data_IF_368385381933
#
_entry.id   IF_368385381933
#
_cell.length_a   1.000
_cell.length_b   1.000
_cell.length_c   1.000
_cell.angle_alpha   90.00
_cell.angle_beta   90.00
_cell.angle_gamma   90.00
#
_symmetry.space_group_name_H-M   'P 1'
#
loop_
_entity.id
_entity.type
_entity.pdbx_description
1 polymer ?
#
# COMPACT_ATOMS: atom_id res chain seq x y z
N UNK A 1 19.59 -18.95 64.00
CA UNK A 1 20.68 -19.77 62.92
C UNK A 1 20.48 -18.83 61.90
N UNK A 2 21.62 -19.07 61.25
CA UNK A 2 22.84 -17.64 60.56
C UNK A 2 21.82 -17.06 59.40
N UNK A 3 21.42 -15.70 59.38
CA UNK A 3 22.00 -14.71 58.13
C UNK A 3 23.34 -15.17 57.52
N UNK A 4 23.19 -15.04 56.43
CA UNK A 4 24.46 -14.56 55.21
C UNK A 4 23.92 -13.92 54.31
N UNK A 5 25.18 -12.86 54.37
CA UNK A 5 25.03 -11.64 52.95
C UNK A 5 26.31 -12.02 52.47
N UNK A 6 26.15 -12.17 50.96
CA UNK A 6 27.58 -12.16 50.21
C UNK A 6 27.23 -11.28 49.41
N UNK A 7 28.83 -10.19 49.25
CA UNK A 7 29.20 -9.28 48.91
C UNK A 7 29.29 -9.38 47.70
N UNK A 8 29.68 -8.17 46.19
CA UNK A 8 29.72 -8.00 44.63
C UNK A 8 31.29 -8.21 44.46
N UNK A 9 31.38 -9.10 43.32
CA UNK A 9 32.89 -8.90 43.35
C UNK A 9 33.17 -7.78 42.22
N UNK A 10 34.54 -7.22 42.58
CA UNK A 10 35.54 -6.46 41.91
C UNK A 10 35.80 -6.57 40.88
N UNK A 11 35.99 -5.72 39.52
CA UNK A 11 37.06 -6.38 38.45
C UNK A 11 38.12 -5.47 38.50
N UNK A 12 38.83 -6.39 38.00
CA UNK A 12 40.19 -5.92 37.20
C UNK A 12 41.40 -7.32 36.93
N UNK A 13 41.15 -7.21 35.92
CA UNK A 13 42.75 -8.13 35.08
C UNK A 13 43.23 -7.91 33.79
N UNK A 14 43.68 -7.07 33.06
CA UNK A 14 44.23 -6.83 31.85
C UNK A 14 45.79 -6.98 31.66
N UNK A 15 45.72 -7.37 30.39
CA UNK A 15 46.94 -7.50 29.90
C UNK A 15 46.94 -8.04 28.26
N UNK A 16 47.12 -7.05 27.24
CA UNK A 16 47.94 -7.42 26.39
C UNK A 16 48.22 -8.48 25.42
N UNK A 17 48.25 -8.60 24.34
CA UNK A 17 48.32 -7.57 23.05
C UNK A 17 48.66 -8.47 21.74
N UNK A 18 48.17 -8.33 20.70
CA UNK A 18 48.57 -7.94 19.34
C UNK A 18 47.59 -7.40 17.91
N UNK A 19 47.93 -7.06 17.51
CA UNK A 19 47.20 -6.44 16.30
C UNK A 19 47.71 -6.66 15.28
N UNK A 20 46.39 -7.21 14.06
CA UNK A 20 47.00 -7.25 12.62
C UNK A 20 45.28 -6.54 12.21
N UNK A 21 46.24 -5.66 11.06
CA UNK A 21 45.57 -5.06 10.04
C UNK A 21 44.07 -5.17 9.25
N UNK A 22 43.17 -4.11 8.99
CA UNK A 22 42.81 -3.63 7.90
C UNK A 22 41.37 -4.38 7.69
N UNK A 23 40.12 -3.90 7.80
CA UNK A 23 38.77 -4.43 7.36
C UNK A 23 37.82 -3.39 8.26
N UNK A 24 37.50 -2.55 7.15
CA UNK A 24 35.94 -2.47 6.77
C UNK A 24 35.24 -2.15 7.90
N UNK A 25 35.29 -0.86 8.87
CA UNK A 25 34.27 -0.71 9.64
C UNK A 25 32.57 -0.57 9.18
N UNK A 26 32.48 -1.76 8.94
CA UNK A 26 30.59 -1.81 8.79
C UNK A 26 30.39 -1.47 10.37
N UNK A 27 29.69 -0.67 10.58
CA UNK A 27 29.36 0.02 11.89
C UNK A 27 28.16 -0.85 11.83
N UNK A 28 28.35 -1.70 13.02
CA UNK A 28 27.25 -2.43 13.66
C UNK A 28 25.42 -2.89 13.15
N UNK A 29 25.65 -3.91 12.46
CA UNK A 29 24.53 -4.85 12.36
C UNK A 29 23.10 -4.12 13.32
N UNK A 30 22.24 -3.29 12.78
CA UNK A 30 20.45 -3.78 14.05
C UNK A 30 20.31 -5.39 13.64
N UNK A 31 20.98 -6.02 14.16
CA UNK A 31 21.00 -7.53 14.19
C UNK A 31 20.07 -7.09 15.60
N UNK A 32 18.50 -7.26 15.07
CA UNK A 32 17.41 -7.78 16.30
C UNK A 32 17.78 -7.69 17.47
N UNK A 33 17.66 -6.52 18.55
CA UNK A 33 17.68 -6.33 19.84
C UNK A 33 16.73 -7.14 20.17
N UNK A 34 17.51 -8.54 21.16
CA UNK A 34 16.48 -8.90 21.78
C UNK A 34 14.93 -8.68 21.98
N UNK A 35 14.00 -9.72 21.87
CA UNK A 35 12.47 -9.50 22.13
C UNK A 35 12.63 -9.34 23.26
N UNK A 36 12.97 -9.03 24.17
CA UNK A 36 12.76 -9.66 25.72
C UNK A 36 12.66 -8.55 26.74
N UNK A 37 12.77 -7.17 26.22
CA UNK A 37 12.27 -5.97 27.35
C UNK A 37 11.87 -5.44 26.86
N UNK A 38 10.16 -5.80 25.85
CA UNK A 38 9.23 -4.41 25.76
C UNK A 38 8.52 -4.98 26.85
N UNK A 39 7.61 -3.95 27.63
CA UNK A 39 6.75 -4.41 28.24
C UNK A 39 5.63 -4.52 27.78
N UNK A 40 4.28 -4.93 27.52
CA UNK A 40 3.52 -5.28 27.06
C UNK A 40 2.54 -3.95 27.23
N UNK A 41 1.68 -3.15 26.90
CA UNK A 41 0.96 -2.28 27.57
C UNK A 41 -0.81 -2.65 27.30
N UNK A 42 -1.30 -3.03 28.69
CA UNK A 42 -2.69 -3.71 28.41
C UNK A 42 -3.61 -2.72 29.25
N UNK A 43 -4.75 -2.49 28.28
CA UNK A 43 -5.85 -1.63 28.31
C UNK A 43 -6.46 -2.05 27.67
N UNK A 44 -8.05 -1.97 28.87
CA UNK A 44 -9.51 -2.36 28.25
C UNK A 44 -9.56 -3.40 28.10
N UNK A 45 -8.50 -4.60 28.10
CA UNK A 45 -8.31 -5.77 28.21
C UNK A 45 -7.77 -6.42 27.27
N UNK A 46 -7.29 -5.51 26.19
CA UNK A 46 -6.23 -5.96 25.04
C UNK A 46 -4.52 -5.59 24.87
N UNK A 47 -4.13 -5.92 24.45
CA UNK A 47 -2.54 -5.58 23.95
C UNK A 47 -2.11 -4.35 23.69
N UNK A 48 -1.66 -3.89 23.32
CA UNK A 48 -0.61 -2.44 22.15
C UNK A 48 0.80 -2.65 22.56
N UNK A 49 1.89 -2.10 21.25
CA UNK A 49 2.69 -2.07 21.07
C UNK A 49 3.28 -1.12 21.86
N UNK A 50 2.50 0.21 22.02
CA UNK A 50 2.99 1.65 22.45
C UNK A 50 1.74 2.18 23.13
N UNK A 51 2.06 3.43 23.57
CA UNK A 51 1.11 4.39 24.53
C UNK A 51 0.12 5.24 23.16
N UNK A 52 0.84 5.22 22.11
CA UNK A 52 -0.12 6.15 20.98
C UNK A 52 -0.86 5.27 20.20
N UNK A 53 -0.18 4.63 19.47
CA UNK A 53 -0.75 3.31 18.39
C UNK A 53 -2.18 2.93 18.57
N UNK A 54 -2.94 3.18 17.93
CA UNK A 54 -4.55 2.88 18.55
C UNK A 54 -4.51 1.10 18.31
N UNK A 55 -4.22 0.54 17.84
CA UNK A 55 -4.49 -0.73 16.93
C UNK A 55 -3.89 -1.48 17.97
N UNK A 56 -4.38 -3.25 18.65
CA UNK A 56 -3.94 -4.08 19.44
C UNK A 56 -2.94 -4.85 18.95
N UNK A 57 -2.23 -5.56 19.64
CA UNK A 57 -1.08 -6.43 18.95
C UNK A 57 -1.30 -8.12 19.76
N UNK A 58 -2.62 -8.40 20.26
CA UNK A 58 -3.01 -9.36 21.01
C UNK A 58 -3.09 -10.53 19.93
N UNK A 59 -3.84 -11.68 19.84
CA UNK A 59 -4.32 -12.71 19.56
C UNK A 59 -5.79 -12.91 18.90
N UNK A 60 -6.44 -11.87 19.05
CA UNK A 60 -7.76 -11.69 18.66
C UNK A 60 -7.83 -10.63 17.67
N UNK A 61 -6.73 -9.57 17.37
CA UNK A 61 -6.40 -8.65 16.38
C UNK A 61 -5.34 -9.64 15.05
N UNK A 62 -4.69 -11.05 15.91
CA UNK A 62 -4.11 -11.49 14.71
C UNK A 62 -4.48 -12.46 13.80
N UNK A 63 -5.44 -12.90 14.63
CA UNK A 63 -6.73 -13.90 13.45
C UNK A 63 -7.21 -13.10 12.53
N UNK A 64 -7.81 -11.58 13.32
CA UNK A 64 -8.03 -10.66 12.26
C UNK A 64 -7.21 -10.54 11.21
N UNK A 65 -6.17 -9.85 11.09
CA UNK A 65 -5.50 -9.68 10.48
C UNK A 65 -5.34 -10.93 9.37
N UNK A 66 -5.27 -11.97 10.07
CA UNK A 66 -5.19 -13.37 8.75
C UNK A 66 -6.09 -12.83 8.38
N UNK A 67 -7.41 -13.07 8.28
CA UNK A 67 -8.63 -12.91 7.86
C UNK A 67 -9.08 -11.63 6.70
N UNK A 68 -8.08 -10.41 7.24
CA UNK A 68 -7.92 -9.46 6.09
C UNK A 68 -6.90 -9.43 5.16
N UNK A 69 -6.10 -10.45 5.35
CA UNK A 69 -4.83 -10.97 4.29
C UNK A 69 -5.36 -11.52 3.10
N UNK A 70 -6.50 -12.47 4.07
CA UNK A 70 -7.24 -13.41 2.50
C UNK A 70 -8.23 -12.48 1.35
N UNK A 71 -8.89 -11.71 2.42
CA UNK A 71 -9.36 -10.76 1.74
C UNK A 71 -8.83 -10.15 0.61
N UNK A 72 -7.67 -9.25 1.29
CA UNK A 72 -6.73 -8.98 -0.13
C UNK A 72 -6.44 -9.53 -1.11
N UNK A 73 -6.14 -10.44 -1.05
CA UNK A 73 -5.49 -11.65 -1.76
C UNK A 73 -7.06 -11.85 -3.00
N UNK A 74 -8.24 -12.19 -2.55
CA UNK A 74 -8.99 -12.30 -3.00
C UNK A 74 -9.47 -10.94 -4.19
N UNK A 75 -9.42 -9.59 -3.64
CA UNK A 75 -9.49 -8.37 -4.05
C UNK A 75 -8.27 -8.21 -5.29
N UNK A 76 -6.83 -8.74 -4.81
CA UNK A 76 -6.20 -8.61 -5.79
C UNK A 76 -5.60 -10.46 -6.63
N UNK A 77 -6.89 -10.73 -7.44
CA UNK A 77 -7.03 -12.01 -8.01
C UNK A 77 -5.79 -13.23 -7.55
N UNK A 78 -5.54 -13.15 -6.41
CA UNK A 78 -4.65 -14.20 -5.62
C UNK A 78 -2.56 -13.29 -6.18
N UNK A 79 -2.66 -12.46 -6.16
CA UNK A 79 -1.73 -11.44 -6.25
C UNK A 79 -1.68 -11.12 -5.02
N UNK A 80 -0.01 -10.83 -4.50
CA UNK A 80 -0.05 -10.03 -3.43
C UNK A 80 0.67 -8.17 -3.85
N UNK A 81 0.51 -8.17 -5.03
CA UNK A 81 0.51 -6.58 -5.43
C UNK A 81 0.06 -6.39 -6.42
N UNK A 82 -0.62 -5.02 -6.86
CA UNK A 82 -1.33 -4.53 -7.76
C UNK A 82 0.15 -4.12 -9.15
N UNK A 83 1.18 -3.87 -8.75
CA UNK A 83 2.15 -3.59 -9.34
C UNK A 83 2.64 -4.79 -10.16
N UNK A 84 2.85 -4.64 -11.59
CA UNK A 84 3.25 -5.88 -12.46
C UNK A 84 4.44 -5.91 -11.84
N UNK A 85 5.03 -6.90 -11.03
CA UNK A 85 6.72 -7.37 -10.86
C UNK A 85 7.04 -8.40 -11.95
N UNK A 86 8.24 -8.21 -12.09
CA UNK A 86 8.50 -9.53 -12.79
C UNK A 86 8.65 -11.03 -12.45
N UNK A 87 8.13 -11.64 -12.82
CA UNK A 87 8.64 -12.91 -12.40
C UNK A 87 10.33 -13.53 -11.84
N UNK A 88 10.86 -13.06 -12.22
CA UNK A 88 12.59 -12.81 -12.46
C UNK A 88 12.54 -12.17 -10.63
N UNK A 89 11.39 -11.39 -10.28
CA UNK A 89 11.91 -9.89 -9.34
C UNK A 89 12.86 -10.77 -8.66
N UNK A 90 14.70 -9.88 -8.23
CA UNK A 90 15.29 -10.53 -7.57
C UNK A 90 15.64 -8.67 -6.47
N UNK A 91 14.94 -8.45 -6.53
CA UNK A 91 15.11 -6.74 -5.76
C UNK A 91 14.66 -6.52 -4.63
N UNK A 92 14.57 -5.64 -4.50
CA UNK A 92 14.71 -4.86 -2.82
C UNK A 92 13.29 -4.38 -2.54
N UNK A 93 12.37 -5.03 -1.57
CA UNK A 93 11.52 -4.98 -1.33
C UNK A 93 11.67 -4.38 0.19
N UNK A 94 10.62 -2.82 0.92
CA UNK A 94 9.97 -2.50 2.12
C UNK A 94 8.95 -2.95 2.48
N UNK A 95 8.44 -3.66 3.00
CA UNK A 95 6.73 -3.81 3.79
C UNK A 95 6.83 -3.19 5.20
N UNK A 96 6.29 -1.89 5.19
CA UNK A 96 5.89 -1.28 6.04
C UNK A 96 4.52 -1.49 6.87
N UNK A 97 5.00 -1.72 8.23
CA UNK A 97 3.96 -2.21 8.84
C UNK A 97 3.00 -3.53 8.70
N UNK A 98 4.47 -4.56 8.81
CA UNK A 98 4.26 -6.09 8.25
C UNK A 98 2.87 -6.85 8.77
N UNK A 99 2.98 -6.09 9.99
CA UNK A 99 2.09 -6.64 11.08
C UNK A 99 2.64 -8.20 11.40
N UNK A 100 1.70 -9.37 11.09
CA UNK A 100 2.16 -10.65 11.47
C UNK A 100 2.88 -11.25 10.58
N UNK A 101 3.19 -10.10 9.43
CA UNK A 101 4.26 -10.09 8.52
C UNK A 101 3.68 -11.64 7.35
N UNK A 102 2.50 -12.04 7.19
CA UNK A 102 1.95 -12.88 6.25
C UNK A 102 2.27 -12.59 5.08
N UNK A 103 2.27 -11.34 4.52
CA UNK A 103 2.27 -10.77 3.44
C UNK A 103 4.18 -10.62 2.67
N UNK A 104 4.73 -10.40 3.74
CA UNK A 104 6.19 -10.53 3.91
C UNK A 104 6.93 -12.03 3.50
N UNK A 105 6.07 -13.39 3.83
CA UNK A 105 6.22 -14.39 3.98
C UNK A 105 5.92 -15.18 2.91
N UNK A 106 4.79 -14.66 2.07
CA UNK A 106 4.46 -14.96 0.95
C UNK A 106 5.26 -14.45 -0.21
N UNK A 107 5.24 -13.21 -0.14
CA UNK A 107 5.76 -12.80 -1.38
C UNK A 107 7.74 -13.33 -0.83
N UNK A 108 8.42 -13.77 0.20
CA UNK A 108 9.23 -14.49 0.33
C UNK A 108 9.24 -15.83 -0.39
N UNK A 109 8.01 -16.46 -0.67
CA UNK A 109 7.91 -17.66 -1.35
C UNK A 109 7.79 -17.42 -3.27
N UNK A 110 6.67 -16.47 -3.38
CA UNK A 110 6.48 -16.03 -4.73
C UNK A 110 7.92 -15.39 -5.15
N UNK A 111 8.40 -14.96 -4.58
CA UNK A 111 9.69 -13.94 -5.39
C UNK A 111 11.26 -14.08 -4.03
N UNK A 112 11.63 -15.79 -4.01
CA UNK A 112 12.80 -16.07 -3.55
C UNK A 112 14.04 -15.80 -3.62
N UNK A 113 14.42 -15.04 -4.21
CA UNK A 113 15.96 -14.09 -4.88
C UNK A 113 15.79 -12.28 -4.47
N UNK A 114 14.26 -12.13 -3.99
CA UNK A 114 13.99 -11.05 -3.64
C UNK A 114 14.77 -10.36 -2.31
N UNK A 115 15.30 -9.44 -2.27
CA UNK A 115 15.10 -9.12 -0.43
C UNK A 115 13.98 -8.41 -0.14
N UNK A 116 13.59 -8.85 1.33
CA UNK A 116 12.14 -8.34 1.66
C UNK A 116 12.93 -7.72 3.26
N UNK A 117 12.58 -6.63 3.23
CA UNK A 117 13.03 -5.94 5.06
C UNK A 117 11.65 -5.53 5.38
N UNK A 118 10.87 -6.58 6.48
CA UNK A 118 9.74 -6.49 6.90
C UNK A 118 9.33 -5.56 8.19
N UNK A 119 9.35 -4.42 8.25
CA UNK A 119 9.19 -3.66 9.26
C UNK A 119 7.90 -3.39 10.12
N UNK A 120 8.15 -3.47 11.67
CA UNK A 120 6.59 -2.98 12.10
C UNK A 120 7.31 -2.48 13.34
N UNK A 121 6.20 -1.33 14.13
CA UNK A 121 6.43 -1.32 15.38
C UNK A 121 5.78 -2.08 16.96
N UNK A 122 5.29 -3.18 16.57
CA UNK A 122 4.43 -4.10 17.20
C UNK A 122 5.27 -5.54 17.14
N UNK A 123 5.33 -6.12 18.15
CA UNK A 123 5.30 -7.69 17.87
C UNK A 123 4.58 -8.41 18.26
N UNK A 124 3.83 -9.40 17.88
CA UNK A 124 2.83 -10.06 17.79
C UNK A 124 2.92 -11.34 18.66
N UNK A 125 2.48 -12.14 19.09
CA UNK A 125 2.30 -13.51 20.38
C UNK A 125 3.52 -14.67 19.74
N UNK A 126 3.45 -14.58 17.93
CA UNK A 126 4.13 -15.64 17.31
C UNK A 126 5.63 -14.96 17.30
N UNK A 127 5.84 -13.67 17.76
CA UNK A 127 7.19 -12.76 17.20
C UNK A 127 6.94 -12.34 15.93
N UNK A 128 7.82 -11.35 15.64
CA UNK A 128 7.79 -11.00 14.32
C UNK A 128 9.21 -11.98 14.10
N UNK A 129 8.97 -12.97 12.95
CA UNK A 129 9.85 -13.81 12.40
C UNK A 129 9.75 -15.72 13.39
N UNK A 130 8.90 -15.62 13.26
CA UNK A 130 8.84 -17.10 14.02
C UNK A 130 9.12 -17.90 12.74
N UNK A 131 9.82 -18.02 11.57
CA UNK A 131 10.30 -18.75 10.52
C UNK A 131 11.44 -17.73 10.41
N UNK A 132 12.77 -18.05 10.66
CA UNK A 132 13.99 -17.99 9.41
C UNK A 132 13.49 -18.18 8.00
N UNK A 133 13.34 -16.77 7.50
CA UNK A 133 13.10 -17.26 6.02
C UNK A 133 14.94 -16.66 5.49
N UNK A 134 14.85 -17.02 4.57
CA UNK A 134 16.01 -16.86 3.74
C UNK A 134 16.67 -15.21 2.84
N UNK A 135 15.70 -14.97 2.54
CA UNK A 135 15.43 -13.70 2.09
C UNK A 135 13.93 -12.35 2.96
N UNK A 136 13.80 -12.64 3.95
CA UNK A 136 13.08 -11.45 4.35
C UNK A 136 13.90 -11.15 6.54
N UNK A 137 13.63 -10.41 6.51
CA UNK A 137 14.62 -9.41 7.33
C UNK A 137 13.68 -8.93 8.34
N UNK A 138 12.95 -9.13 9.32
CA UNK A 138 11.86 -8.73 10.42
C UNK A 138 12.59 -7.62 11.14
N UNK A 139 11.93 -6.68 11.60
CA UNK A 139 12.85 -5.07 12.12
C UNK A 139 11.55 -4.76 13.04
N UNK A 140 12.13 -4.58 13.84
CA UNK A 140 11.23 -3.77 14.55
C UNK A 140 11.22 -2.08 14.70
N UNK A 141 10.65 -1.39 14.21
CA UNK A 141 11.04 0.02 13.64
C UNK A 141 9.48 0.66 14.09
N UNK A 142 9.41 1.57 13.99
CA UNK A 142 8.79 2.85 13.99
C UNK A 142 9.08 3.87 12.81
N UNK A 143 8.20 3.70 11.52
CA UNK A 143 8.20 4.24 10.46
C UNK A 143 8.00 5.76 10.17
N UNK A 144 7.43 6.34 11.93
CA UNK A 144 7.60 7.82 11.50
C UNK A 144 8.73 7.99 12.35
N UNK A 145 9.47 7.06 12.50
CA UNK A 145 11.37 7.31 12.74
C UNK A 145 12.08 8.10 11.33
N UNK A 146 13.21 8.45 11.39
CA UNK A 146 14.21 8.74 9.86
C UNK A 146 14.37 7.14 9.79
N UNK A 147 14.23 6.83 8.38
CA UNK A 147 15.04 5.60 7.62
C UNK A 147 15.95 5.97 7.29
N UNK A 148 17.29 4.46 7.74
CA UNK A 148 18.64 4.84 7.78
C UNK A 148 19.09 3.77 6.94
N UNK A 149 18.09 3.58 5.53
CA UNK A 149 18.82 2.84 4.21
C UNK A 149 19.55 3.08 3.97
N UNK A 150 20.75 2.26 3.42
CA UNK A 150 21.54 2.86 2.22
C UNK A 150 21.65 2.81 1.15
N UNK A 151 20.65 1.06 1.01
CA UNK A 151 20.56 0.96 -0.60
C UNK A 151 18.82 1.16 -0.97
N UNK A 152 18.54 1.88 -1.79
CA UNK A 152 17.53 2.11 -2.48
C UNK A 152 16.51 0.53 -2.61
N UNK A 153 15.18 0.73 -2.39
CA UNK A 153 14.19 -0.11 -2.49
C UNK A 153 13.86 -0.10 -4.16
N UNK A 154 12.97 -1.08 -4.40
CA UNK A 154 12.40 -1.15 -5.72
C UNK A 154 10.55 -1.08 -5.55
N UNK A 155 10.11 -1.22 -4.18
CA UNK A 155 8.62 -1.50 -3.62
C UNK A 155 9.18 -1.00 -2.12
N UNK A 156 8.00 -0.07 -2.13
CA UNK A 156 7.90 0.52 -1.19
C UNK A 156 6.31 -0.24 -1.05
N UNK A 157 5.90 -0.83 0.25
CA UNK A 157 4.56 -1.49 0.53
C UNK A 157 3.92 -0.93 1.98
N UNK A 158 2.92 -0.91 1.45
CA UNK A 158 2.24 -0.23 2.87
C UNK A 158 0.29 -0.80 2.58
N UNK A 159 0.07 -1.28 3.75
CA UNK A 159 -1.61 -2.12 4.01
C UNK A 159 -1.64 -1.91 5.20
N UNK A 160 -2.74 -1.33 5.57
CA UNK A 160 -3.98 -1.29 6.74
C UNK A 160 -3.72 -0.29 7.78
N UNK A 161 -3.08 0.65 7.19
CA UNK A 161 -2.40 1.74 8.14
C UNK A 161 -2.73 3.14 8.42
N UNK A 162 -4.07 3.29 8.14
CA UNK A 162 -5.06 4.26 8.25
C UNK A 162 -4.70 4.80 9.32
N UNK A 163 -4.42 6.04 9.59
CA UNK A 163 -4.48 6.64 11.58
C UNK A 163 -3.31 6.02 12.00
N UNK A 164 -2.26 5.60 11.27
CA UNK A 164 -0.88 5.27 11.87
C UNK A 164 0.10 5.83 11.81
N UNK A 165 -0.17 7.14 11.08
CA UNK A 165 0.72 8.41 11.11
C UNK A 165 0.16 9.63 11.44
N UNK A 166 1.08 10.73 12.17
CA UNK A 166 0.89 11.77 12.08
C UNK A 166 0.47 12.47 10.69
N UNK A 167 2.09 12.75 10.02
CA UNK A 167 2.34 12.81 9.04
C UNK A 167 2.85 11.88 7.72
N UNK A 168 1.71 11.50 7.05
CA UNK A 168 1.91 11.22 5.76
C UNK A 168 2.70 11.58 4.76
N UNK A 169 2.71 13.28 4.40
CA UNK A 169 3.86 13.89 3.92
C UNK A 169 5.31 13.29 4.24
N UNK A 170 5.46 12.88 5.64
CA UNK A 170 7.07 12.98 5.77
C UNK A 170 6.53 11.31 5.08
N UNK A 171 5.70 10.28 5.68
CA UNK A 171 5.99 9.22 5.03
C UNK A 171 6.53 8.99 3.67
N UNK A 172 5.69 9.64 2.83
CA UNK A 172 5.84 9.83 1.08
C UNK A 172 7.37 10.31 1.03
N UNK A 173 7.70 11.24 1.53
CA UNK A 173 9.40 12.21 1.41
C UNK A 173 10.30 10.93 1.90
N UNK A 174 9.93 10.16 2.62
CA UNK A 174 10.86 8.64 3.10
C UNK A 174 10.71 8.06 1.84
N UNK A 175 9.49 7.61 1.91
CA UNK A 175 9.15 6.29 0.52
C UNK A 175 10.20 7.19 -0.65
N UNK A 176 10.36 7.66 -1.39
CA UNK A 176 10.68 8.72 -2.13
C UNK A 176 11.80 8.72 -2.01
N UNK A 177 12.35 9.15 -1.11
CA UNK A 177 14.33 9.36 -0.92
C UNK A 177 14.25 7.76 -1.05
N UNK A 178 14.34 6.92 -0.37
CA UNK A 178 14.79 5.34 -0.39
C UNK A 178 14.15 4.59 -1.49
N UNK A 179 13.06 5.03 -2.15
CA UNK A 179 13.07 4.53 -3.57
C UNK A 179 14.45 4.60 -4.81
N UNK A 180 14.47 4.03 -5.77
CA UNK A 180 14.99 3.83 -6.98
C UNK A 180 14.68 4.93 -8.03
N UNK A 181 15.18 5.10 -8.59
CA UNK A 181 14.69 5.80 -9.78
C UNK A 181 13.82 4.60 -10.37
N UNK A 182 12.26 5.10 -10.87
CA UNK A 182 11.61 4.06 -11.25
C UNK A 182 10.66 3.09 -10.45
N UNK A 183 11.43 2.70 -9.03
CA UNK A 183 10.45 1.73 -7.98
C UNK A 183 9.36 2.59 -7.95
N UNK A 184 8.22 1.84 -7.32
CA UNK A 184 7.13 2.20 -7.15
C UNK A 184 6.69 2.00 -5.68
N UNK A 185 5.97 2.53 -5.28
CA UNK A 185 5.09 2.59 -3.36
C UNK A 185 3.29 2.18 -4.08
N UNK A 186 3.19 1.37 -2.94
CA UNK A 186 1.66 0.94 -3.24
C UNK A 186 1.41 0.94 -1.56
N UNK A 187 0.41 1.15 -1.02
CA UNK A 187 -0.68 1.69 -0.54
C UNK A 187 -2.02 1.18 -0.33
N UNK A 188 -2.57 0.23 0.56
CA UNK A 188 -3.98 -0.54 0.44
C UNK A 188 -4.12 -0.18 1.70
N UNK A 189 -5.55 0.23 1.92
CA UNK A 189 -6.38 0.89 2.95
C UNK A 189 -7.81 0.94 2.77
N UNK A 190 -8.45 0.34 3.82
CA UNK A 190 -9.82 0.15 4.13
C UNK A 190 -10.25 0.60 5.84
N UNK A 191 -10.67 1.96 6.14
CA UNK A 191 -11.15 2.31 7.35
C UNK A 191 -12.67 2.50 7.50
N UNK A 192 -12.70 1.74 8.99
CA UNK A 192 -14.24 1.94 9.06
C UNK A 192 -15.11 3.55 9.20
N UNK A 193 -13.60 4.18 10.22
CA UNK A 193 -14.00 5.16 10.26
C UNK A 193 -14.17 6.50 9.04
N UNK A 194 -13.48 6.11 8.20
CA UNK A 194 -13.39 6.87 6.90
C UNK A 194 -14.36 6.87 5.94
N UNK A 195 -16.21 6.60 6.61
CA UNK A 195 -16.92 6.35 5.30
C UNK A 195 -17.06 5.30 4.67
N UNK A 196 -16.18 4.84 4.85
CA UNK A 196 -16.01 3.03 3.99
C UNK A 196 -16.85 2.09 3.74
N UNK A 197 -17.76 2.50 4.58
CA UNK A 197 -19.09 1.17 4.91
C UNK A 197 -20.54 1.83 4.38
N UNK A 198 -21.18 1.75 3.20
CA UNK A 198 -21.93 2.27 2.84
C UNK A 198 -23.03 1.43 2.60
N UNK A 199 -24.11 1.69 2.37
CA UNK A 199 -25.64 0.96 1.76
C UNK A 199 -25.60 1.04 0.60
N UNK A 200 -25.87 -0.62 0.04
CA UNK A 200 -26.27 -0.07 -1.32
C UNK A 200 -26.96 0.74 -2.26
N UNK A 201 -27.87 1.44 -1.41
CA UNK A 201 -28.97 2.76 -1.41
C UNK A 201 -28.28 3.70 -1.32
N UNK A 202 -27.43 3.61 -0.80
CA UNK A 202 -26.43 4.85 -1.24
C UNK A 202 -25.21 5.38 -2.47
N UNK A 203 -24.92 3.88 -3.15
CA UNK A 203 -23.80 3.55 -4.10
C UNK A 203 -24.40 4.43 -5.31
N UNK A 204 -23.80 5.55 -5.79
CA UNK A 204 -24.10 5.89 -7.41
C UNK A 204 -22.95 5.47 -8.33
N UNK A 205 -23.57 4.73 -8.81
CA UNK A 205 -22.80 3.77 -9.84
C UNK A 205 -22.60 4.61 -11.22
N UNK A 206 -22.69 5.64 -10.97
CA UNK A 206 -23.01 6.54 -12.35
C UNK A 206 -21.39 7.47 -12.04
N UNK A 207 -21.35 7.53 -10.74
CA UNK A 207 -19.59 8.28 -10.39
C UNK A 207 -18.40 6.91 -10.50
N UNK A 208 -19.14 6.03 -10.96
CA UNK A 208 -17.49 4.74 -11.35
C UNK A 208 -17.12 4.72 -11.92
N UNK A 209 -17.75 5.50 -13.62
CA UNK A 209 -16.60 5.48 -14.73
C UNK A 209 -15.38 6.88 -14.76
N UNK A 210 -14.41 6.18 -14.48
CA UNK A 210 -12.65 6.46 -14.13
C UNK A 210 -12.41 6.79 -16.16
N UNK A 211 -12.35 8.22 -16.20
CA UNK A 211 -11.46 8.45 -16.63
C UNK A 211 -11.88 10.58 -16.65
N UNK A 212 -11.39 10.89 -15.95
CA UNK A 212 -10.54 12.30 -15.59
C UNK A 212 -10.46 12.57 -14.44
N UNK A 213 -9.34 13.55 -13.82
CA UNK A 213 -8.94 13.95 -12.76
C UNK A 213 -9.88 14.86 -11.99
N UNK A 214 -11.05 14.51 -11.27
CA UNK A 214 -11.75 15.32 -10.46
C UNK A 214 -11.49 15.79 -9.21
N UNK A 215 -11.48 17.17 -9.12
CA UNK A 215 -10.99 18.29 -7.88
C UNK A 215 -12.05 17.85 -7.31
N UNK A 216 -11.52 17.68 -5.47
CA UNK A 216 -12.37 17.41 -4.17
C UNK A 216 -13.21 18.70 -4.26
N UNK A 217 -14.58 18.71 -4.67
CA UNK A 217 -15.22 20.17 -4.19
C UNK A 217 -16.36 19.51 -3.39
N UNK A 218 -15.74 19.66 -1.99
CA UNK A 218 -17.28 19.52 -0.98
C UNK A 218 -18.37 19.66 -0.74
N UNK A 219 -19.51 18.78 -0.87
CA UNK A 219 -20.80 19.34 -1.59
C UNK A 219 -21.20 19.69 -0.13
N UNK A 220 -21.26 20.88 -0.44
CA UNK A 220 -22.62 22.08 0.32
C UNK A 220 -23.55 21.97 -0.56
N UNK A 221 -24.82 21.49 0.35
CA UNK A 221 -25.86 21.09 0.14
C UNK A 221 -26.62 22.57 -0.35
N UNK A 222 -27.40 22.07 -1.68
CA UNK A 222 -28.17 23.95 -1.83
C UNK A 222 -29.50 23.51 -1.36
N UNK A 223 -29.96 24.51 -0.77
CA UNK A 223 -31.94 24.34 -0.09
C UNK A 223 -32.27 24.19 -1.19
N UNK A 224 -33.02 23.69 -1.98
CA UNK A 224 -34.74 23.86 -2.72
C UNK A 224 -35.23 23.42 -1.65
N UNK A 225 -36.56 24.64 -1.88
CA UNK A 225 -37.65 24.57 -1.27
C UNK A 225 -38.75 24.17 -2.40
N UNK A 226 -39.64 23.15 -2.02
CA UNK A 226 -41.00 22.30 -1.84
C UNK A 226 -41.02 21.90 -0.69
N UNK A 227 -42.24 22.21 0.27
CA UNK A 227 -42.94 21.87 1.01
C UNK A 227 -43.20 20.13 1.19
N UNK A 228 -42.14 19.22 1.63
CA UNK A 228 -42.24 17.97 1.90
C UNK A 228 -41.72 17.55 3.66
N UNK A 229 -42.74 17.19 4.49
CA UNK A 229 -41.90 17.32 5.76
C UNK A 229 -40.68 16.18 5.56
N UNK A 230 -39.81 16.66 5.44
CA UNK A 230 -37.84 15.76 5.54
C UNK A 230 -38.70 15.01 6.44
N UNK A 231 -38.42 13.76 6.99
CA UNK A 231 -38.45 12.62 8.06
C UNK A 231 -36.94 13.19 8.26
N UNK A 232 -36.53 13.26 9.62
CA UNK A 232 -35.03 13.53 10.19
C UNK A 232 -34.74 11.86 9.94
N UNK A 233 -33.78 11.94 9.17
CA UNK A 233 -33.53 10.32 8.80
C UNK A 233 -32.24 10.61 10.28
N UNK A 234 -32.68 9.47 11.33
CA UNK A 234 -32.03 9.25 12.28
C UNK A 234 -31.13 7.96 11.96
N UNK A 235 -29.46 9.03 12.38
CA UNK A 235 -28.42 8.24 11.60
C UNK A 235 -28.52 7.04 12.85
N UNK A 236 -27.87 5.93 11.59
CA UNK A 236 -27.75 4.71 12.29
C UNK A 236 -26.73 4.48 13.77
N UNK A 237 -26.57 2.90 14.33
CA UNK A 237 -25.59 2.95 15.25
C UNK A 237 -24.58 2.39 14.38
N UNK A 238 -24.24 1.92 13.25
CA UNK A 238 -22.84 2.10 12.54
C UNK A 238 -22.45 3.47 12.09
N UNK A 239 -22.97 4.49 11.88
CA UNK A 239 -22.77 5.63 11.32
C UNK A 239 -22.38 6.84 12.82
N UNK A 240 -23.03 6.41 13.76
CA UNK A 240 -22.38 6.94 14.97
C UNK A 240 -21.35 6.24 15.72
N UNK A 241 -21.21 5.31 15.49
CA UNK A 241 -19.40 4.28 15.85
C UNK A 241 -18.52 5.00 15.04
N UNK A 242 -18.86 5.11 13.71
CA UNK A 242 -17.87 5.29 12.59
C UNK A 242 -17.41 6.89 13.40
N UNK A 243 -18.60 7.89 13.47
CA UNK A 243 -18.18 9.36 13.57
C UNK A 243 -17.74 9.00 15.02
N UNK A 244 -17.88 8.64 16.30
CA UNK A 244 -17.54 8.91 17.47
C UNK A 244 -15.38 8.31 16.98
N UNK A 245 -15.22 7.04 16.70
CA UNK A 245 -14.03 6.78 15.59
C UNK A 245 -13.29 7.93 15.32
N UNK A 246 -13.79 8.72 14.13
CA UNK A 246 -12.81 9.94 13.30
C UNK A 246 -12.71 10.86 14.36
N UNK A 247 -13.21 11.64 14.88
CA UNK A 247 -13.74 12.67 16.13
C UNK A 247 -12.98 12.29 17.19
N UNK A 248 -12.75 10.79 17.92
CA UNK A 248 -11.52 9.93 18.71
C UNK A 248 -10.33 10.45 18.15
N UNK A 249 -9.98 9.69 16.95
CA UNK A 249 -8.84 9.82 15.66
C UNK A 249 -8.04 11.52 15.67
N UNK A 250 -9.08 12.39 14.85
CA UNK A 250 -8.43 13.69 15.14
C UNK A 250 -8.54 14.64 16.00
N UNK A 251 -8.70 13.98 17.52
CA UNK A 251 -8.36 14.48 18.73
C UNK A 251 -6.74 14.36 18.87
N UNK A 252 -7.17 12.85 18.55
CA UNK A 252 -5.36 11.94 18.91
C UNK A 252 -4.57 12.96 17.82
N UNK A 253 -5.01 13.19 16.92
CA UNK A 253 -3.53 13.75 15.97
C UNK A 253 -3.56 12.74 14.48
N UNK A 254 -4.20 11.88 14.74
CA UNK A 254 -4.01 10.46 13.80
C UNK A 254 -5.03 10.40 13.24
N UNK A 255 -5.41 11.44 12.00
CA UNK A 255 -6.84 11.32 11.35
C UNK A 255 -7.23 10.07 10.63
N UNK A 256 -8.33 9.72 11.20
CA UNK A 256 -8.85 8.22 9.85
C UNK A 256 -9.69 8.77 9.01
N UNK A 257 -9.53 9.35 8.34
CA UNK A 257 -10.27 9.97 7.14
C UNK A 257 -9.36 9.54 6.02
N UNK A 258 -10.05 8.65 4.69
CA UNK A 258 -8.72 8.17 3.33
C UNK A 258 -8.09 9.29 2.75
N UNK A 259 -8.06 10.26 3.71
CA UNK A 259 -7.04 11.74 2.79
C UNK A 259 -5.55 11.89 2.76
N UNK A 260 -5.07 10.53 3.46
CA UNK A 260 -3.70 9.79 2.80
C UNK A 260 -3.38 9.43 1.50
N UNK A 261 -4.68 8.65 0.92
CA UNK A 261 -4.81 8.19 -0.31
C UNK A 261 -4.96 8.96 -1.37
N UNK A 262 -5.21 10.51 -1.13
CA UNK A 262 -4.92 11.46 -1.90
C UNK A 262 -3.81 11.72 -2.76
N UNK A 263 -4.29 11.21 -4.28
CA UNK A 263 -2.91 11.70 -5.13
C UNK A 263 -2.41 12.92 -5.22
N UNK A 264 -2.41 14.09 -4.79
CA UNK A 264 -1.99 15.56 -4.59
C UNK A 264 -0.59 15.28 -3.39
N UNK A 265 -1.01 14.22 -2.01
CA UNK A 265 -0.08 14.22 -1.42
C UNK A 265 1.95 13.86 -2.06
N UNK A 266 1.45 12.37 -2.63
CA UNK A 266 2.05 11.82 -3.47
C UNK A 266 2.84 12.75 -4.44
N UNK A 267 2.21 13.24 -5.59
CA UNK A 267 2.49 14.50 -6.55
C UNK A 267 3.25 15.41 -6.03
N UNK A 268 2.79 15.66 -4.41
CA UNK A 268 3.62 16.97 -3.75
C UNK A 268 4.99 16.45 -3.87
N UNK A 269 5.14 15.02 -3.07
CA UNK A 269 6.41 14.28 -3.12
C UNK A 269 7.13 13.65 -3.91
N UNK A 270 6.93 14.19 -4.85
CA UNK A 270 7.65 13.93 -6.58
C UNK A 270 7.33 12.77 -6.97
N UNK A 271 6.40 11.61 -6.56
CA UNK A 271 5.51 10.65 -7.56
C UNK A 271 5.06 11.16 -8.59
N UNK A 272 5.43 10.69 -9.59
CA UNK A 272 4.45 10.30 -10.94
C UNK A 272 3.63 9.09 -11.18
N UNK A 273 3.23 8.90 -12.22
CA UNK A 273 2.38 7.79 -12.96
C UNK A 273 1.56 6.84 -11.71
N UNK A 274 0.71 8.17 -10.64
CA UNK A 274 -0.15 7.96 -9.78
C UNK A 274 -1.56 7.11 -10.05
N UNK A 275 -2.36 5.95 -9.97
CA UNK A 275 -2.90 5.31 -10.08
C UNK A 275 -3.58 4.80 -8.93
N UNK A 276 -5.09 4.99 -9.09
CA UNK A 276 -6.19 4.77 -7.67
C UNK A 276 -7.23 3.54 -8.28
N UNK A 277 -7.42 2.97 -7.47
CA UNK A 277 -7.84 1.72 -7.84
C UNK A 277 -8.99 1.32 -6.70
N UNK A 278 -10.39 1.44 -6.74
CA UNK A 278 -11.48 1.13 -5.52
C UNK A 278 -11.75 -0.08 -5.53
N UNK A 279 -12.22 -0.70 -4.72
CA UNK A 279 -12.76 -2.42 -4.65
C UNK A 279 -13.82 -2.41 -3.75
N UNK A 280 -14.81 -2.30 -4.54
CA UNK A 280 -16.26 -2.71 -3.14
C UNK A 280 -16.14 -3.59 -2.92
N UNK A 281 -16.56 -4.23 -1.53
CA UNK A 281 -16.41 -5.60 -1.09
C UNK A 281 -17.87 -5.70 -0.61
N UNK A 282 -18.65 -6.91 -0.52
CA UNK A 282 -19.97 -7.06 0.17
C UNK A 282 -19.67 -6.96 1.61
N UNK A 283 -20.48 -6.95 2.56
CA UNK A 283 -20.56 -7.30 4.33
C UNK A 283 -21.78 -7.79 4.26
N UNK A 284 -21.15 -9.18 4.69
CA UNK A 284 -22.31 -9.74 5.20
C UNK A 284 -22.65 -11.66 4.08
N UNK A 285 -23.86 -12.16 4.10
CA UNK A 285 -24.46 -12.74 3.60
C UNK A 285 -25.43 -13.25 2.03
N UNK A 286 -25.41 -11.86 2.10
CA UNK A 286 -26.49 -11.36 1.62
C UNK A 286 -26.31 -11.52 -0.30
N UNK A 287 -25.17 -11.78 -0.55
CA UNK A 287 -24.85 -11.72 -2.05
C UNK A 287 -25.11 -13.54 -2.42
N UNK A 288 -25.57 -13.51 -4.00
CA UNK A 288 -26.09 -14.65 -4.42
C UNK A 288 -25.03 -15.41 -4.70
N UNK A 289 -23.86 -14.71 -5.51
CA UNK A 289 -22.72 -15.20 -6.05
C UNK A 289 -22.15 -16.04 -5.08
N UNK A 290 -21.46 -17.06 -5.78
CA UNK A 290 -20.36 -18.03 -4.42
C UNK A 290 -19.22 -17.49 -4.02
N UNK A 291 -18.75 -16.74 -4.71
CA UNK A 291 -17.26 -15.86 -4.34
C UNK A 291 -17.53 -14.76 -3.54
N UNK A 292 -18.52 -13.75 -4.35
CA UNK A 292 -18.61 -12.47 -3.26
C UNK A 292 -19.40 -13.07 -1.77
N UNK A 293 -20.17 -14.16 -2.21
CA UNK A 293 -20.74 -14.73 -0.83
C UNK A 293 -20.01 -15.09 0.41
N UNK A 294 -18.66 -15.60 -0.05
CA UNK A 294 -17.82 -15.88 0.77
C UNK A 294 -16.58 -14.59 1.09
N UNK A 295 -16.32 -13.76 0.21
CA UNK A 295 -15.89 -12.26 0.15
C UNK A 295 -16.87 -11.74 1.67
N UNK A 296 -17.72 -11.94 1.29
CA UNK A 296 -18.82 -10.96 1.94
C UNK A 296 -19.19 -12.15 3.65
N UNK A 297 -19.01 -13.09 3.82
CA UNK A 297 -18.90 -13.49 5.21
C UNK A 297 -17.23 -13.12 5.80
N UNK A 298 -16.03 -13.21 5.22
CA UNK A 298 -14.79 -12.92 5.39
C UNK A 298 -15.10 -11.75 6.18
N UNK A 299 -15.42 -10.69 5.19
CA UNK A 299 -15.74 -8.67 5.16
C UNK A 299 -16.38 -8.63 6.51
N UNK A 300 -17.57 -9.70 6.46
CA UNK A 300 -18.37 -9.35 7.98
C UNK A 300 -18.19 -9.78 9.12
N UNK A 301 -16.87 -10.92 9.11
CA UNK A 301 -16.05 -11.37 10.39
C UNK A 301 -15.17 -10.57 11.01
N UNK A 302 -14.28 -10.03 9.92
CA UNK A 302 -13.62 -9.05 10.10
C UNK A 302 -13.82 -7.75 10.60
N UNK A 303 -15.27 -7.10 10.15
CA UNK A 303 -15.88 -5.90 10.83
C UNK A 303 -15.97 -6.80 12.11
N UNK A 304 -16.73 -7.33 12.39
CA UNK A 304 -17.02 -7.90 13.53
C UNK A 304 -16.20 -7.93 15.08
N UNK A 305 -15.06 -8.40 14.38
CA UNK A 305 -13.98 -8.83 15.32
C UNK A 305 -13.04 -7.40 15.77
N UNK A 306 -12.93 -6.32 14.33
CA UNK A 306 -12.67 -5.42 14.68
C UNK A 306 -13.18 -4.39 15.29
N UNK A 307 -14.39 -4.22 16.10
CA UNK A 307 -15.13 -3.38 16.20
C UNK A 307 -14.33 -3.01 17.83
N UNK A 308 -14.02 -3.87 18.54
CA UNK A 308 -13.24 -3.52 19.37
C UNK A 308 -11.83 -2.85 19.55
N UNK A 309 -11.52 -3.56 18.99
CA UNK A 309 -9.79 -3.03 18.06
C UNK A 309 -9.81 -1.90 17.91
N UNK A 310 -10.81 -1.62 16.78
CA UNK A 310 -10.91 0.22 16.34
C UNK A 310 -11.38 0.97 17.55
N UNK A 311 -12.19 0.77 18.67
CA UNK A 311 -12.92 1.80 19.46
C UNK A 311 -12.12 1.92 20.92
N UNK A 312 -11.76 0.78 21.33
CA UNK A 312 -11.72 0.81 22.96
C UNK A 312 -10.48 1.84 23.44
N UNK A 313 -9.10 1.73 22.86
CA UNK A 313 -8.38 2.83 23.09
C UNK A 313 -8.68 4.25 22.90
N UNK A 314 -9.20 4.40 21.30
CA UNK A 314 -9.66 5.80 20.44
C UNK A 314 -10.30 6.38 21.18
N UNK A 315 -11.48 5.73 21.80
CA UNK A 315 -12.81 6.19 22.86
C UNK A 315 -12.45 6.47 23.96
N UNK A 316 -11.40 5.63 24.51
CA UNK A 316 -10.85 5.82 26.24
C UNK A 316 -10.32 7.16 26.41
N UNK A 317 -8.95 6.64 25.42
CA UNK A 317 -8.17 7.56 25.80
C UNK A 317 -7.90 9.12 25.44
N UNK A 318 -8.82 9.34 23.94
CA UNK A 318 -8.83 10.66 23.11
C UNK A 318 -10.56 10.94 23.23
N UNK A 319 -11.23 9.76 23.21
CA UNK A 319 -13.04 10.46 23.66
C UNK A 319 -13.30 10.67 24.97
N UNK A 320 -12.92 10.15 26.07
CA UNK A 320 -12.69 10.32 27.19
C UNK A 320 -14.14 9.30 27.66
N UNK A 321 -14.81 8.27 26.71
CA UNK A 321 -15.75 7.65 26.87
C UNK A 321 -15.37 6.43 28.16
N UNK A 322 -16.21 5.80 29.11
CA UNK A 322 -16.25 4.86 29.61
C UNK A 322 -15.82 3.75 28.94
N UNK A 323 -15.35 2.46 29.28
CA UNK A 323 -15.00 0.83 28.77
C UNK A 323 -16.51 0.53 28.33
N UNK A 324 -16.97 0.59 29.32
CA UNK A 324 -18.63 -0.13 29.30
C UNK A 324 -19.70 0.91 28.17
N UNK A 325 -18.87 2.25 27.98
CA UNK A 325 -19.95 2.58 26.83
C UNK A 325 -19.56 2.15 25.59
N UNK A 326 -18.02 2.52 25.33
CA UNK A 326 -17.50 1.59 24.46
C UNK A 326 -18.08 0.49 23.67
N UNK A 327 -17.76 -0.70 24.78
CA UNK A 327 -18.46 -1.84 24.43
C UNK A 327 -19.74 -1.85 24.03
N UNK A 328 -21.03 -1.18 24.88
CA UNK A 328 -22.21 -1.35 24.03
C UNK A 328 -22.48 -0.46 23.46
N UNK A 329 -21.96 0.42 23.00
CA UNK A 329 -21.63 0.95 21.42
C UNK A 329 -21.55 -0.49 20.30
N UNK A 330 -20.05 -1.10 20.69
CA UNK A 330 -19.28 -1.94 19.75
C UNK A 330 -20.57 -3.08 19.82
N UNK A 331 -21.34 -3.41 20.84
CA UNK A 331 -22.42 -4.95 20.64
C UNK A 331 -23.52 -3.95 20.21
N UNK A 332 -23.94 -3.00 20.57
CA UNK A 332 -25.55 -2.52 19.51
C UNK A 332 -24.97 -2.37 18.02
N UNK A 333 -24.05 -1.82 17.60
CA UNK A 333 -23.16 -2.10 15.72
C UNK A 333 -23.33 -3.65 15.51
N UNK A 334 -22.75 -3.99 16.46
CA UNK A 334 -22.98 -5.69 16.38
C UNK A 334 -24.34 -6.53 15.58
N UNK A 335 -25.69 -6.34 16.81
CA UNK A 335 -26.40 -6.55 16.23
C UNK A 335 -27.16 -5.80 15.42
N UNK A 336 -26.79 -4.81 14.84
CA UNK A 336 -27.82 -3.86 13.67
C UNK A 336 -27.27 -4.30 12.36
N UNK A 337 -26.00 -5.10 12.42
CA UNK A 337 -24.89 -5.50 11.37
C UNK A 337 -25.64 -6.46 10.89
N UNK A 338 -25.74 -7.55 11.85
CA UNK A 338 -26.37 -8.55 12.14
C UNK A 338 -27.52 -8.29 11.82
N UNK A 339 -28.07 -8.00 11.96
CA UNK A 339 -30.13 -7.83 11.80
C UNK A 339 -30.22 -7.54 10.30
N UNK A 340 -29.36 -6.57 10.06
CA UNK A 340 -29.71 -6.30 8.46
C UNK A 340 -30.39 -7.26 7.50
N UNK A 341 -31.32 -7.78 7.32
CA UNK A 341 -31.87 -8.82 6.79
C UNK A 341 -31.72 -7.94 5.20
N UNK A 342 -32.37 -7.06 4.84
CA UNK A 342 -32.06 -6.48 3.87
C UNK A 342 -30.99 -6.37 3.28
N UNK A 343 -29.70 -6.54 3.84
CA UNK A 343 -28.58 -6.85 2.90
C UNK A 343 -28.27 -5.40 2.53
N UNK A 344 -26.64 -5.10 2.25
CA UNK A 344 -26.63 -4.20 1.16
C UNK A 344 -24.96 -3.44 1.71
N UNK A 345 -24.56 -3.55 2.89
CA UNK A 345 -23.79 -3.06 3.29
C UNK A 345 -22.48 -3.56 2.73
N UNK A 346 -21.67 -2.31 2.02
CA UNK A 346 -20.20 -2.60 1.52
C UNK A 346 -19.14 -1.99 2.23
N UNK A 347 -17.83 -2.30 1.81
CA UNK A 347 -16.73 -1.63 2.58
C UNK A 347 -16.37 -1.64 1.11
N UNK A 348 -15.60 0.07 1.24
CA UNK A 348 -14.24 0.50 0.17
C UNK A 348 -13.44 -0.19 0.55
N UNK A 349 -12.05 -0.57 -0.33
CA UNK A 349 -10.81 -0.28 -0.21
C UNK A 349 -10.00 0.11 -1.48
N UNK A 350 -9.72 0.88 -1.07
CA UNK A 350 -8.72 1.98 -2.37
C UNK A 350 -7.33 1.31 -2.29
N UNK A 351 -6.93 1.02 -3.21
CA UNK A 351 -5.19 0.63 -3.59
C UNK A 351 -5.09 1.74 -4.62
N UNK A 352 -3.46 2.68 -3.89
CA UNK A 352 -3.03 3.74 -4.66
C UNK A 352 -1.68 2.94 -4.82
N UNK A 353 -1.07 2.93 -6.32
CA UNK A 353 0.09 3.05 -6.64
C UNK A 353 0.85 4.35 -7.10
N UNK A 354 2.07 4.68 -7.25
CA UNK A 354 2.58 5.41 -7.44
C UNK A 354 4.50 5.19 -7.61
N UNK A 355 4.91 5.75 -8.66
CA UNK A 355 6.70 5.52 -9.07
C UNK A 355 7.11 6.95 -8.78
N UNK A 356 8.34 6.71 -8.29
CA UNK A 356 9.88 7.66 -8.49
C UNK A 356 9.56 7.81 -9.90
N UNK A 357 10.11 8.75 -10.33
CA UNK A 357 10.36 9.28 -12.18
C UNK A 357 11.79 8.45 -12.45
N UNK A 358 12.17 8.33 -13.40
CA UNK A 358 13.54 7.72 -14.04
C UNK A 358 13.66 8.94 -14.95
N UNK A 359 15.24 9.05 -14.53
CA UNK A 359 15.79 9.95 -14.84
C UNK A 359 15.73 10.07 -16.17
N UNK A 360 16.03 11.77 -16.99
CA UNK A 360 15.91 11.66 -18.21
C UNK A 360 17.28 10.77 -19.21
N UNK A 361 18.45 10.79 -18.39
CA UNK A 361 19.59 9.84 -18.78
C UNK A 361 19.10 8.30 -18.97
N UNK A 362 18.32 8.12 -17.51
CA UNK A 362 17.87 6.72 -17.32
C UNK A 362 16.71 6.21 -18.34
N UNK A 363 16.37 6.82 -18.41
CA UNK A 363 14.64 6.96 -20.15
C UNK A 363 15.39 6.81 -21.03
N UNK A 364 16.89 7.40 -21.85
CA UNK A 364 17.62 7.44 -22.80
C UNK A 364 17.85 6.10 -22.79
N UNK A 365 18.62 5.67 -21.98
CA UNK A 365 19.50 4.17 -21.69
C UNK A 365 18.54 3.16 -21.72
N UNK A 366 17.27 3.48 -21.26
CA UNK A 366 16.32 2.32 -21.55
C UNK A 366 15.66 1.98 -22.82
N UNK A 367 14.89 3.29 -23.80
CA UNK A 367 15.10 3.18 -24.98
C UNK A 367 15.88 2.50 -25.95
N UNK A 368 17.20 3.19 -25.44
CA UNK A 368 18.49 2.53 -26.25
C UNK A 368 18.53 1.02 -26.08
N UNK A 369 18.07 0.55 -25.10
CA UNK A 369 18.17 -0.62 -24.88
C UNK A 369 17.07 -1.86 -25.16
N UNK A 370 16.02 -1.12 -25.28
CA UNK A 370 15.09 -1.60 -26.20
C UNK A 370 14.86 -1.69 -27.37
N UNK A 371 15.36 -0.57 -28.01
CA UNK A 371 15.30 -0.66 -29.38
C UNK A 371 16.69 -2.02 -29.78
N UNK A 372 17.61 -1.91 -28.80
CA UNK A 372 19.10 -3.16 -29.40
C UNK A 372 18.06 -4.64 -29.03
N UNK A 373 17.47 -4.47 -28.12
CA UNK A 373 16.64 -5.59 -27.62
C UNK A 373 15.07 -6.26 -28.43
N UNK A 374 15.09 -5.06 -29.47
CA UNK A 374 14.15 -5.29 -30.76
C UNK A 374 14.83 -5.29 -32.43
N UNK A 375 16.00 -5.10 -31.64
CA UNK A 375 17.02 -5.44 -33.37
C UNK A 375 17.77 -6.52 -33.20
N UNK A 376 18.00 -6.82 -32.11
CA UNK A 376 18.80 -8.66 -31.66
C UNK A 376 17.28 -9.69 -31.90
N UNK A 377 16.38 -9.48 -32.32
CA UNK A 377 15.21 -10.46 -32.28
C UNK A 377 14.78 -10.16 -33.60
N UNK A 378 14.92 -9.30 -34.41
CA UNK A 378 14.87 -9.08 -36.30
C UNK A 378 15.79 -9.59 -36.65
N UNK A 379 17.11 -10.42 -35.97
CA UNK A 379 18.33 -11.09 -36.88
C UNK A 379 17.76 -12.20 -36.72
N UNK A 380 16.99 -13.01 -37.65
CA UNK A 380 16.67 -14.06 -38.07
C UNK A 380 17.93 -14.53 -39.20
N UNK A 381 18.61 -15.58 -39.24
CA UNK A 381 19.13 -16.16 -40.43
C UNK A 381 20.15 -15.93 -41.46
N UNK A 382 20.19 -14.39 -41.38
CA UNK A 382 21.02 -13.90 -42.58
C UNK A 382 22.24 -13.58 -42.20
N UNK A 383 23.82 -14.66 -42.09
CA UNK A 383 24.65 -14.19 -41.35
C UNK A 383 25.63 -13.00 -42.01
N UNK A 384 25.29 -12.17 -41.39
CA UNK A 384 26.02 -11.05 -42.00
C UNK A 384 26.06 -10.55 -40.79
N UNK A 385 27.24 -10.30 -40.12
CA UNK A 385 27.67 -9.12 -38.94
C UNK A 385 27.30 -7.18 -39.34
N UNK A 386 26.42 -6.99 -39.21
CA UNK A 386 26.11 -5.39 -39.75
C UNK A 386 26.74 -4.97 -38.29
N UNK A 387 27.53 -4.10 -37.34
CA UNK A 387 27.95 -3.82 -36.17
C UNK A 387 27.35 -2.24 -36.43
N UNK A 388 26.25 -1.58 -36.06
CA UNK A 388 25.94 -0.50 -35.94
C UNK A 388 26.72 0.06 -34.69
N UNK A 389 27.37 1.31 -35.07
CA UNK A 389 28.12 1.95 -33.66
C UNK A 389 27.17 3.38 -33.67
N UNK A 390 26.93 3.27 -32.76
CA UNK A 390 26.13 4.44 -32.29
C UNK A 390 26.27 5.34 -31.46
N UNK A 391 27.77 5.66 -31.50
CA UNK A 391 28.08 6.82 -30.39
C UNK A 391 29.03 7.51 -31.55
N UNK A 392 29.10 7.30 -32.70
CA UNK A 392 29.27 8.76 -33.80
C UNK A 392 28.18 9.70 -34.40
N UNK A 393 27.26 9.90 -33.30
CA UNK A 393 26.20 11.26 -34.03
C UNK A 393 26.91 12.38 -32.97
N UNK A 394 27.71 12.69 -32.32
CA UNK A 394 28.85 13.67 -31.84
C UNK A 394 29.72 14.12 -32.77
N UNK A 395 29.88 15.28 -33.71
CA UNK A 395 30.71 15.92 -34.20
C UNK A 395 30.11 16.27 -35.52
N UNK A 396 29.88 17.49 -35.65
CA UNK A 396 29.63 18.45 -37.07
C UNK A 396 29.20 19.94 -37.16
N UNK A 397 29.52 20.62 -36.62
CA UNK A 397 29.29 21.78 -36.56
C UNK A 397 29.99 22.57 -37.69
N UNK A 398 29.40 22.85 -38.74
CA UNK A 398 30.32 23.88 -39.57
C UNK A 398 30.61 23.89 -40.95
N UNK A 399 29.60 24.48 -42.10
CA UNK A 399 30.16 25.38 -43.18
C UNK A 399 30.79 24.39 -44.82
N UNK A 400 30.36 24.76 -45.85
CA UNK A 400 30.77 24.91 -46.28
C UNK A 400 31.52 24.15 -47.94
N UNK A 401 30.50 24.16 -49.23
CA UNK A 401 30.93 24.09 -50.28
C UNK A 401 31.63 23.44 -51.37
N UNK A 402 30.70 22.74 -52.37
CA UNK A 402 30.74 22.24 -53.83
C UNK A 402 31.32 20.75 -53.71
N UNK A 403 30.17 20.33 -55.25
CA UNK A 403 30.61 19.50 -56.03
C UNK A 403 30.67 17.81 -56.08
N UNK A 404 29.83 17.16 -56.47
CA UNK A 404 30.09 15.91 -57.50
C UNK A 404 30.13 14.18 -56.78
N UNK A 405 29.53 13.90 -57.38
CA UNK A 405 28.81 12.72 -58.12
C UNK A 405 29.04 10.89 -57.34
N UNK A 406 28.03 10.68 -57.27
CA UNK A 406 27.27 9.07 -57.95
C UNK A 406 27.76 8.08 -57.00
N UNK A 407 26.43 7.13 -56.52
CA UNK A 407 26.80 6.08 -55.76
C UNK A 407 24.85 5.94 -54.90
N UNK A 408 23.82 5.45 -56.03
CA UNK A 408 22.46 5.04 -55.67
C UNK A 408 22.49 4.22 -54.20
N UNK A 409 22.04 4.64 -53.47
CA UNK A 409 21.25 4.47 -52.39
C UNK A 409 20.26 4.62 -51.96
N UNK A 410 18.75 4.15 -51.60
CA UNK A 410 17.74 4.16 -51.15
C UNK A 410 17.20 4.92 -49.73
N UNK A 411 17.15 5.92 -49.66
CA UNK A 411 16.92 6.83 -48.47
C UNK A 411 15.71 6.27 -48.52
N UNK A 412 15.20 5.43 -47.18
CA UNK A 412 14.24 5.83 -45.90
C UNK A 412 13.74 6.67 -45.08
N UNK A 413 13.23 7.40 -45.69
CA UNK A 413 12.42 8.30 -44.25
C UNK A 413 11.93 8.09 -43.43
N UNK A 414 12.05 7.97 -42.31
CA UNK A 414 10.89 7.51 -41.27
C UNK A 414 10.24 8.96 -40.75
N UNK A 415 9.02 8.76 -41.52
CA UNK A 415 8.28 9.67 -40.81
C UNK A 415 7.58 9.67 -39.28
N UNK A 416 7.50 10.48 -38.90
CA UNK A 416 7.07 10.33 -37.33
C UNK A 416 5.69 10.63 -37.38
N UNK A 417 4.83 9.94 -37.35
CA UNK A 417 3.29 9.96 -37.03
C UNK A 417 2.93 10.53 -36.23
N UNK A 418 2.70 11.85 -36.00
CA UNK A 418 2.14 12.73 -34.68
C UNK A 418 0.63 12.80 -34.69
N UNK A 419 -0.21 11.80 -33.93
CA UNK A 419 -1.71 11.89 -33.76
C UNK A 419 -2.48 11.36 -34.54
N UNK A 420 -3.67 10.78 -33.61
CA UNK A 420 -4.87 10.20 -34.04
C UNK A 420 -5.73 11.01 -32.91
N UNK A 421 -6.68 12.13 -33.00
CA UNK A 421 -7.69 12.54 -32.09
C UNK A 421 -8.57 12.47 -33.21
N UNK A 422 -10.04 12.18 -32.27
CA UNK A 422 -11.15 11.90 -32.56
C UNK A 422 -11.92 10.80 -33.10
N UNK A 423 -13.22 9.93 -33.54
CA UNK A 423 -14.50 10.79 -32.98
C UNK A 423 -15.57 9.58 -32.99
N UNK A 424 -16.56 9.76 -32.68
CA UNK A 424 -17.96 9.09 -32.51
C UNK A 424 -18.62 9.44 -34.15
N UNK A 425 -19.31 8.14 -34.33
CA UNK A 425 -20.62 8.24 -34.63
C UNK A 425 -20.75 6.82 -35.46
N UNK A 426 -21.95 6.12 -34.86
CA UNK A 426 -23.28 6.27 -34.92
C UNK A 426 -23.97 5.94 -36.04
N UNK A 427 -25.01 4.37 -35.84
CA UNK A 427 -25.79 4.21 -36.99
C UNK A 427 -25.50 2.55 -37.23
N UNK A 428 -26.26 1.68 -37.32
CA UNK A 428 -28.00 2.05 -37.34
C UNK A 428 -28.59 0.58 -38.20
N UNK A 429 -29.19 0.08 -37.96
CA UNK A 429 -30.16 -0.97 -38.59
C UNK A 429 -30.44 -1.29 -39.87
N UNK A 430 -30.62 -2.52 -40.15
CA UNK A 430 -31.54 -2.98 -40.80
C UNK A 430 -31.25 -4.63 -41.78
N UNK A 431 -32.14 -5.64 -41.44
CA UNK A 431 -32.81 -6.42 -42.03
C UNK A 431 -32.37 -7.23 -43.60
N UNK A 432 -31.81 -8.32 -43.46
CA UNK A 432 -33.12 -9.25 -43.94
C UNK A 432 -32.94 -10.45 -45.74
N UNK A 433 -33.53 -11.46 -45.40
CA UNK A 433 -33.47 -12.46 -46.43
C UNK A 433 -32.09 -13.50 -46.47
N UNK A 434 -32.15 -14.44 -47.00
CA UNK A 434 -33.42 -15.69 -46.80
C UNK A 434 -32.75 -16.44 -48.00
N UNK A 435 -33.04 -17.89 -47.62
CA UNK A 435 -32.58 -19.07 -48.41
C UNK A 435 -31.35 -19.63 -48.32
N UNK A 436 -30.69 -21.17 -47.75
CA UNK A 436 -31.74 -22.25 -48.25
C UNK A 436 -31.08 -23.16 -47.11
#
# INVERSE_FOLDING_TARGET
MEDTYIQPADPRDTSDSEESSDGEASIKSTRSCSSYNLEPILENGRRYCDEIYFMPNDEAELTRLNILHQIYLILLDGNLTSIPLNPKFSQRILDIGTGPGDWAIEMSAEYPNAKIIASDIGVFDSGLGHLELPNVDFQLADAQSEWTYHQPFDLVHIRGLSGAFRDWSYIYQQAFTHLRPGGYIEIADADPAADTITSIDEINFDSINISDPVNTTTNNTTNKSDGECLETSTQTTLQKYTTALRNAAKEAGYPRDLAHLNTTALSAAGFVDIRVQERSVPIGLWPEDIHEKTLGKMTLIALLEGLEAYALRPLTASGKWNVDEARGLCEMVREEVLNNEKGGLRGIVRVVTARKPVSFAQKRKDVLARARARVRNFRGDDGEDFEWDFEKCDDGGGGGGDEAQDGSGQGIEIEIDEGDQGEDEDEGEEKGKGHS
#
